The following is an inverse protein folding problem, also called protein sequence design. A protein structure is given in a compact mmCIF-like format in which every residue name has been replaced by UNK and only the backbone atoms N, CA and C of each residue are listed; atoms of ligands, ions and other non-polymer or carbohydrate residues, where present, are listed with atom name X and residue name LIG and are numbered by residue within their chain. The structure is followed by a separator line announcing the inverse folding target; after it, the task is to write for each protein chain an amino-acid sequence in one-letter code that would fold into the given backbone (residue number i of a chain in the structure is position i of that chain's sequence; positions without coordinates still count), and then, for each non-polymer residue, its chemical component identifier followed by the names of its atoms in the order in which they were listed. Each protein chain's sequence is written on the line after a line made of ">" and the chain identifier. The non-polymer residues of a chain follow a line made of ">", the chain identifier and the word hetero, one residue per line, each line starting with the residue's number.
data_IF_837674291689
#
_entry.id   IF_837674291689
#
_cell.length_a   1.000
_cell.length_b   1.000
_cell.length_c   1.000
_cell.angle_alpha   90.00
_cell.angle_beta   90.00
_cell.angle_gamma   90.00
#
_symmetry.space_group_name_H-M   'P 1'
#
loop_
_entity.id
_entity.type
_entity.pdbx_description
1 polymer ?
#
# COMPACT_ATOMS: atom_id res chain seq x y z
N UNK A 1 -57.04 42.25 -16.82
CA UNK A 1 -55.80 42.49 -17.23
C UNK A 1 -54.74 41.69 -15.85
N UNK A 2 -54.86 41.00 -15.08
CA UNK A 2 -54.57 40.87 -13.69
C UNK A 2 -54.16 39.58 -13.94
N UNK A 3 -54.86 38.43 -14.52
CA UNK A 3 -54.98 37.32 -14.27
C UNK A 3 -53.87 36.42 -15.62
N UNK A 4 -53.19 37.14 -16.38
CA UNK A 4 -52.98 36.62 -17.49
C UNK A 4 -51.15 36.42 -17.44
N UNK A 5 -50.51 37.46 -16.10
CA UNK A 5 -49.46 37.40 -15.76
C UNK A 5 -49.01 36.04 -14.53
N UNK A 6 -49.99 35.60 -14.22
CA UNK A 6 -49.99 34.84 -13.10
C UNK A 6 -49.82 33.84 -13.29
N UNK A 7 -50.37 33.61 -14.28
CA UNK A 7 -50.30 32.02 -15.41
C UNK A 7 -48.93 31.85 -15.91
N UNK A 8 -48.55 32.62 -16.67
CA UNK A 8 -46.96 33.06 -17.14
C UNK A 8 -45.65 32.68 -16.22
N UNK A 9 -45.95 33.30 -14.71
CA UNK A 9 -44.95 33.25 -13.83
C UNK A 9 -44.86 31.68 -13.23
N UNK A 10 -46.01 31.36 -13.27
CA UNK A 10 -45.92 29.61 -13.16
C UNK A 10 -45.36 28.95 -13.51
N UNK A 11 -45.54 28.87 -15.13
CA UNK A 11 -45.13 28.40 -16.50
C UNK A 11 -43.73 28.58 -16.09
N UNK A 12 -43.10 29.51 -15.84
CA UNK A 12 -42.06 29.74 -16.15
C UNK A 12 -41.06 29.11 -14.81
N UNK A 13 -41.91 29.56 -13.79
CA UNK A 13 -41.50 29.11 -12.31
C UNK A 13 -41.27 27.61 -12.34
N UNK A 14 -42.02 26.47 -12.67
CA UNK A 14 -41.68 25.25 -13.23
C UNK A 14 -40.96 24.60 -14.12
N UNK A 15 -40.73 25.69 -15.29
CA UNK A 15 -39.69 24.90 -15.81
C UNK A 15 -38.29 25.16 -15.45
N UNK A 16 -38.01 26.34 -15.27
CA UNK A 16 -36.36 26.38 -13.90
C UNK A 16 -36.38 25.39 -13.02
N UNK A 17 -36.87 24.89 -12.89
CA UNK A 17 -37.03 24.03 -11.40
C UNK A 17 -36.96 22.08 -11.67
N UNK A 18 -37.38 22.48 -13.01
CA UNK A 18 -36.92 20.96 -13.97
C UNK A 18 -35.24 20.61 -14.61
N UNK A 19 -34.88 22.07 -15.36
CA UNK A 19 -33.73 21.93 -15.64
C UNK A 19 -32.66 21.83 -14.57
N UNK A 20 -32.98 22.81 -13.72
CA UNK A 20 -31.85 22.47 -12.09
C UNK A 20 -32.01 21.12 -12.04
N UNK A 21 -33.08 20.29 -11.69
CA UNK A 21 -33.02 18.88 -11.46
C UNK A 21 -32.42 17.77 -12.40
N UNK A 22 -32.74 18.32 -13.83
CA UNK A 22 -32.09 17.03 -15.33
C UNK A 22 -30.32 17.74 -14.36
N UNK A 23 -30.36 18.80 -14.55
CA UNK A 23 -28.57 19.37 -14.25
C UNK A 23 -27.95 17.97 -13.14
N UNK A 24 -28.84 18.48 -11.82
CA UNK A 24 -28.71 17.70 -10.66
C UNK A 24 -28.31 15.81 -10.89
N UNK A 25 -29.33 15.57 -11.70
CA UNK A 25 -29.28 14.41 -12.08
C UNK A 25 -28.12 13.84 -13.33
N UNK A 26 -28.33 14.80 -13.76
CA UNK A 26 -26.83 14.37 -15.06
C UNK A 26 -25.74 14.59 -14.60
N UNK A 27 -25.54 15.38 -13.66
CA UNK A 27 -24.00 15.27 -12.76
C UNK A 27 -24.48 14.11 -11.74
N UNK A 28 -25.40 13.60 -10.96
CA UNK A 28 -25.25 12.18 -10.51
C UNK A 28 -24.80 11.27 -11.23
N UNK A 29 -25.52 11.06 -12.56
CA UNK A 29 -24.74 9.89 -13.47
C UNK A 29 -22.70 10.17 -14.15
N UNK A 30 -21.77 11.13 -13.15
CA UNK A 30 -20.47 11.31 -13.31
C UNK A 30 -20.49 9.72 -14.12
N UNK A 31 -20.28 9.47 -15.34
CA UNK A 31 -19.82 7.86 -16.65
C UNK A 31 -18.40 7.92 -15.81
N UNK A 32 -18.85 6.76 -15.14
CA UNK A 32 -17.15 5.75 -13.92
C UNK A 32 -16.79 5.15 -15.46
N UNK A 33 -15.55 5.47 -15.98
CA UNK A 33 -15.01 4.95 -17.07
C UNK A 33 -13.96 4.26 -15.90
N UNK A 34 -14.33 2.88 -16.43
CA UNK A 34 -13.02 1.78 -15.71
C UNK A 34 -11.71 2.09 -16.21
N UNK A 35 -10.82 2.14 -15.48
CA UNK A 35 -9.51 2.56 -15.41
C UNK A 35 -9.12 1.18 -15.81
N UNK A 36 -8.74 0.92 -17.16
CA UNK A 36 -8.04 -0.55 -17.88
C UNK A 36 -6.42 0.09 -17.86
N UNK A 37 -6.16 -1.33 -17.13
CA UNK A 37 -4.79 -1.32 -16.53
C UNK A 37 -4.02 -2.15 -17.80
N UNK A 38 -2.72 -1.65 -18.31
CA UNK A 38 -2.19 -2.45 -19.70
C UNK A 38 -1.43 -3.33 -19.14
N UNK A 39 -1.38 -4.67 -20.08
CA UNK A 39 -0.93 -5.59 -19.47
C UNK A 39 0.58 -5.73 -20.04
N UNK A 40 1.57 -5.56 -19.08
CA UNK A 40 3.24 -5.36 -19.54
C UNK A 40 3.82 -6.57 -20.09
N UNK A 41 4.95 -6.74 -21.01
CA UNK A 41 5.56 -7.62 -21.92
C UNK A 41 6.90 -7.78 -20.78
N UNK A 42 7.41 -6.77 -20.84
CA UNK A 42 8.83 -6.85 -19.44
C UNK A 42 8.47 -7.78 -18.53
N UNK A 43 9.72 -8.66 -18.12
CA UNK A 43 9.32 -9.52 -16.90
C UNK A 43 10.50 -8.50 -16.24
N UNK A 44 9.96 -8.29 -15.19
CA UNK A 44 10.45 -7.84 -13.81
C UNK A 44 11.24 -8.97 -12.93
N UNK A 45 12.66 -8.81 -12.70
CA UNK A 45 13.28 -9.80 -11.89
C UNK A 45 13.53 -9.73 -10.47
N UNK A 46 13.90 -10.83 -9.43
CA UNK A 46 13.48 -10.75 -8.30
C UNK A 46 14.23 -8.84 -7.74
N UNK A 47 13.57 -8.72 -6.71
CA UNK A 47 14.42 -7.62 -5.70
C UNK A 47 15.40 -8.67 -4.74
N UNK A 48 16.64 -8.51 -4.93
CA UNK A 48 17.55 -8.67 -3.51
C UNK A 48 16.93 -7.85 -2.37
N UNK A 49 16.96 -8.50 -1.32
CA UNK A 49 16.73 -7.69 -0.08
C UNK A 49 17.87 -8.34 0.71
N UNK A 50 18.99 -8.87 0.09
CA UNK A 50 19.93 -9.27 1.72
C UNK A 50 19.77 -10.18 2.51
N UNK A 51 20.31 -9.26 3.31
CA UNK A 51 19.90 -9.90 4.71
C UNK A 51 19.13 -9.38 5.86
N UNK A 52 18.07 -8.50 4.90
CA UNK A 52 17.27 -7.68 5.59
C UNK A 52 15.97 -8.81 5.51
N UNK A 53 15.99 -10.00 4.08
CA UNK A 53 15.12 -10.93 4.01
C UNK A 53 14.81 -11.71 5.37
N UNK A 54 15.24 -11.59 5.61
CA UNK A 54 15.41 -12.11 7.19
C UNK A 54 14.38 -11.85 8.52
N UNK A 55 14.10 -10.47 7.88
CA UNK A 55 13.41 -9.61 9.07
C UNK A 55 11.78 -9.79 8.86
N UNK A 56 11.05 -9.37 9.81
CA UNK A 56 9.66 -9.23 9.29
C UNK A 56 9.48 -7.73 9.76
N UNK A 57 10.13 -7.18 10.45
CA UNK A 57 9.69 -5.50 10.63
C UNK A 57 11.37 -5.16 10.85
N UNK A 58 12.20 -4.30 10.27
CA UNK A 58 13.07 -2.90 10.26
C UNK A 58 12.70 -1.82 10.48
N UNK A 59 13.25 -0.72 11.61
CA UNK A 59 12.84 0.73 11.49
C UNK A 59 14.57 1.17 12.15
N UNK A 60 14.66 2.26 11.26
CA UNK A 60 15.74 3.48 11.50
C UNK A 60 15.62 3.74 13.08
N UNK A 61 14.23 4.35 13.48
CA UNK A 61 14.76 4.92 14.71
C UNK A 61 13.37 4.53 16.18
N UNK A 62 12.67 4.13 15.53
CA UNK A 62 12.04 3.80 16.73
C UNK A 62 10.74 2.24 16.40
N UNK A 63 10.06 1.19 17.00
CA UNK A 63 9.06 0.35 17.22
C UNK A 63 8.70 0.64 18.54
N UNK A 64 7.36 1.08 17.98
CA UNK A 64 6.64 1.01 19.22
C UNK A 64 5.30 0.05 18.97
N UNK A 65 4.46 -0.43 20.19
CA UNK A 65 3.53 -1.18 20.25
C UNK A 65 2.45 -0.74 21.19
N UNK A 66 1.14 -0.67 21.13
CA UNK A 66 -0.07 -0.71 21.78
C UNK A 66 -0.63 -1.79 21.40
N UNK A 67 -1.40 -3.11 22.47
CA UNK A 67 -2.38 -3.80 22.31
C UNK A 67 -1.41 -4.91 22.56
N UNK A 68 -2.54 -5.81 22.10
CA UNK A 68 -1.96 -7.30 21.35
C UNK A 68 -1.79 -7.62 20.25
N UNK A 69 0.00 -7.25 19.87
CA UNK A 69 0.09 -7.11 18.44
C UNK A 69 0.94 -8.70 18.78
N UNK A 70 1.12 -9.54 17.24
CA UNK A 70 1.72 -10.38 17.55
C UNK A 70 2.86 -10.35 16.00
N UNK A 71 4.34 -10.42 16.14
CA UNK A 71 4.82 -10.37 14.92
C UNK A 71 5.67 -11.72 14.99
N UNK A 72 5.81 -12.22 13.72
CA UNK A 72 6.34 -13.75 13.42
C UNK A 72 7.26 -13.43 12.23
N UNK A 73 8.28 -13.10 12.76
CA UNK A 73 9.97 -13.25 12.23
C UNK A 73 10.47 -12.37 13.26
N UNK A 74 12.23 -11.95 12.31
CA UNK A 74 13.23 -11.06 13.14
C UNK A 74 12.38 -9.61 13.22
N UNK A 75 13.13 -9.23 14.08
CA UNK A 75 12.60 -7.38 14.32
C UNK A 75 14.52 -6.62 14.12
N UNK A 76 14.43 -5.76 13.39
CA UNK A 76 15.77 -5.10 13.24
C UNK A 76 15.15 -3.77 13.75
N UNK A 77 16.16 -2.99 14.55
CA UNK A 77 15.92 -1.45 14.63
C UNK A 77 18.19 -0.93 15.13
N UNK A 78 17.77 -0.15 14.00
CA UNK A 78 19.69 0.83 13.63
C UNK A 78 18.98 1.56 12.73
N UNK A 79 19.68 3.21 13.51
CA UNK A 79 20.43 3.30 14.34
C UNK A 79 19.33 3.62 15.76
N UNK A 80 18.20 3.52 15.92
CA UNK A 80 17.15 3.66 16.86
C UNK A 80 17.39 2.54 18.01
N UNK A 81 16.96 3.25 19.22
CA UNK A 81 16.90 2.35 20.31
C UNK A 81 15.73 1.89 20.87
N UNK A 82 14.81 2.30 20.96
CA UNK A 82 13.39 3.01 21.31
C UNK A 82 12.34 1.54 20.70
N UNK A 83 12.51 0.55 21.38
CA UNK A 83 11.70 -0.84 21.03
C UNK A 83 10.42 -0.69 22.73
N UNK A 84 9.31 -0.38 22.27
CA UNK A 84 8.25 -0.44 23.56
C UNK A 84 7.46 -1.36 23.03
N UNK A 85 6.62 -1.80 24.23
CA UNK A 85 5.12 -2.06 23.89
C UNK A 85 5.16 -3.74 23.64
N UNK A 86 6.19 -4.50 23.75
CA UNK A 86 6.64 -5.55 23.91
C UNK A 86 7.09 -6.40 25.23
N UNK A 87 5.88 -6.86 26.76
CA UNK A 87 4.74 -7.02 26.35
C UNK A 87 4.06 -5.52 26.32
N UNK A 88 2.13 -5.81 25.89
CA UNK A 88 1.23 -6.82 26.00
C UNK A 88 2.05 -7.36 24.22
N UNK A 89 2.49 -6.78 23.40
CA UNK A 89 2.75 -7.27 22.37
C UNK A 89 3.60 -8.91 22.29
N UNK A 90 3.62 -9.55 21.55
CA UNK A 90 4.29 -10.98 21.38
C UNK A 90 5.19 -10.53 20.06
N UNK A 91 6.39 -11.38 20.20
CA UNK A 91 7.30 -11.59 19.02
C UNK A 91 7.80 -12.72 19.32
N UNK A 92 7.39 -13.59 18.27
CA UNK A 92 8.18 -15.07 17.74
C UNK A 92 9.12 -14.52 16.74
N UNK A 93 10.47 -14.36 16.96
CA UNK A 93 11.54 -14.29 16.39
C UNK A 93 12.90 -13.49 17.32
N UNK A 94 13.25 -13.12 16.64
CA UNK A 94 15.14 -12.21 17.22
C UNK A 94 14.59 -10.64 17.07
N UNK A 95 15.01 -10.49 18.20
CA UNK A 95 15.38 -9.10 18.31
C UNK A 95 17.00 -8.46 18.54
N UNK A 96 17.26 -7.70 17.14
CA UNK A 96 18.43 -7.43 16.73
C UNK A 96 18.62 -5.90 16.64
N UNK A 97 18.90 -5.22 17.94
CA UNK A 97 18.88 -3.79 17.85
C UNK A 97 20.33 -3.35 17.88
N UNK A 98 21.11 -2.40 17.04
CA UNK A 98 22.47 -1.90 17.25
C UNK A 98 23.37 -3.02 16.92
N UNK A 99 23.26 -4.06 16.51
CA UNK A 99 24.01 -5.32 16.41
C UNK A 99 24.51 -5.72 14.97
N UNK A 100 25.82 -6.28 14.70
CA UNK A 100 26.09 -6.68 13.14
C UNK A 100 24.78 -6.57 12.28
N UNK A 101 24.02 -7.78 12.83
CA UNK A 101 22.75 -8.21 12.02
C UNK A 101 22.15 -7.39 11.23
N UNK A 102 21.39 -6.31 12.31
CA UNK A 102 20.48 -5.34 12.01
C UNK A 102 21.14 -4.47 11.35
N UNK A 103 22.54 -3.86 11.47
CA UNK A 103 23.02 -2.85 10.59
C UNK A 103 23.06 -3.61 9.20
N UNK A 104 23.84 -4.36 9.17
CA UNK A 104 23.68 -5.00 7.58
C UNK A 104 22.56 -5.37 6.71
N UNK A 105 21.76 -5.36 7.55
CA UNK A 105 20.07 -5.27 6.95
C UNK A 105 19.55 -3.80 6.48
N UNK A 106 20.16 -2.91 7.24
CA UNK A 106 19.53 -1.59 7.73
C UNK A 106 20.57 -1.03 5.81
N UNK A 107 22.08 -1.65 5.67
CA UNK A 107 22.17 -1.33 4.59
C UNK A 107 21.80 -2.04 3.15
N UNK A 108 21.75 -3.14 3.40
CA UNK A 108 20.76 -3.84 2.18
C UNK A 108 19.45 -3.32 1.91
N UNK A 109 18.48 -3.35 2.89
CA UNK A 109 17.33 -2.36 3.41
C UNK A 109 17.63 -1.45 1.83
N UNK A 110 19.14 -0.02 2.41
CA UNK A 110 18.98 0.82 1.44
C UNK A 110 19.04 0.25 0.00
N UNK A 111 19.82 -0.78 0.15
CA UNK A 111 20.37 -1.21 -1.41
C UNK A 111 18.99 -1.37 -2.26
N UNK A 112 18.49 -2.68 -1.67
CA UNK A 112 17.50 -2.85 -2.40
C UNK A 112 16.16 -1.25 -2.69
N UNK A 113 15.96 -0.60 -2.01
CA UNK A 113 15.24 0.78 -2.02
C UNK A 113 15.59 1.34 -3.12
N UNK A 114 16.97 1.56 -3.34
CA UNK A 114 18.01 2.63 -4.65
C UNK A 114 17.40 1.52 -5.42
N UNK A 115 18.31 0.15 -6.05
CA UNK A 115 17.47 -1.15 -7.08
C UNK A 115 15.99 -0.18 -7.77
N UNK A 116 15.21 -0.97 -6.65
CA UNK A 116 13.66 -0.49 -6.88
C UNK A 116 13.38 0.65 -7.19
N UNK A 117 14.19 1.71 -7.03
CA UNK A 117 13.58 3.47 -7.32
C UNK A 117 14.46 3.56 -8.76
N UNK A 118 15.91 2.57 -9.39
CA UNK A 118 15.97 2.84 -10.31
C UNK A 118 15.73 2.11 -11.56
N UNK A 119 14.91 0.98 -11.65
CA UNK A 119 13.95 0.43 -12.28
C UNK A 119 12.97 1.00 -12.93
N UNK A 120 13.54 0.79 -14.71
CA UNK A 120 12.70 1.19 -15.02
C UNK A 120 12.19 0.41 -16.69
N UNK A 121 11.66 0.51 -17.46
CA UNK A 121 11.12 -0.63 -18.32
C UNK A 121 10.34 0.70 -19.58
N UNK A 122 10.34 -0.04 -21.00
CA UNK A 122 9.54 0.76 -22.16
C UNK A 122 7.94 0.54 -22.10
N UNK A 123 7.33 0.03 -21.34
CA UNK A 123 6.00 -0.43 -21.49
C UNK A 123 5.75 -0.46 -19.62
N UNK A 124 6.65 0.60 -18.64
CA UNK A 124 6.13 0.98 -17.64
C UNK A 124 5.00 1.85 -16.93
N UNK A 125 3.98 1.24 -16.28
CA UNK A 125 2.64 1.80 -15.77
C UNK A 125 2.55 2.62 -14.83
N UNK A 126 2.43 4.11 -15.33
CA UNK A 126 1.96 4.94 -14.52
C UNK A 126 0.31 4.77 -13.67
N UNK A 127 0.19 4.92 -12.12
CA UNK A 127 -0.79 4.56 -11.75
C UNK A 127 -1.23 5.90 -11.61
N UNK A 128 -2.64 5.99 -11.48
CA UNK A 128 -3.54 6.39 -10.91
C UNK A 128 -3.50 7.05 -9.20
N UNK A 129 -3.33 8.27 -8.44
CA UNK A 129 -3.46 8.54 -7.44
C UNK A 129 -4.50 7.24 -6.06
N UNK A 130 -5.59 7.03 -6.92
CA UNK A 130 -6.26 5.97 -6.28
C UNK A 130 -6.42 4.89 -7.01
N UNK A 131 -6.11 3.45 -6.58
CA UNK A 131 -6.45 2.42 -6.98
C UNK A 131 -7.26 1.39 -6.19
N UNK A 132 -8.21 1.75 -5.27
CA UNK A 132 -9.07 1.10 -5.23
C UNK A 132 -9.83 0.26 -6.30
N UNK A 133 -10.40 -1.03 -6.18
CA UNK A 133 -10.88 -1.78 -7.58
C UNK A 133 -10.07 -1.71 -8.59
N UNK A 134 -8.90 -1.79 -8.80
CA UNK A 134 -8.13 -1.81 -10.18
C UNK A 134 -7.38 -3.30 -9.45
N UNK A 135 -7.37 -3.92 -10.55
CA UNK A 135 -6.02 -5.33 -10.73
C UNK A 135 -5.08 -5.07 -11.64
N UNK A 136 -3.81 -5.14 -10.84
CA UNK A 136 -2.72 -5.00 -11.33
C UNK A 136 -2.17 -6.26 -12.21
N UNK A 137 -1.47 -6.81 -12.89
CA UNK A 137 -0.72 -7.72 -13.47
C UNK A 137 0.60 -7.89 -13.23
N UNK A 138 1.64 -8.94 -13.42
CA UNK A 138 2.90 -8.73 -13.28
C UNK A 138 3.59 -7.53 -13.96
N UNK A 139 4.14 -6.88 -13.36
CA UNK A 139 5.25 -5.67 -14.20
C UNK A 139 5.84 -4.73 -13.09
N UNK A 140 6.34 -3.53 -14.03
CA UNK A 140 6.46 -2.10 -12.76
C UNK A 140 5.66 -1.71 -12.85
N UNK A 141 5.11 -0.81 -11.49
CA UNK A 141 4.33 0.59 -12.20
C UNK A 141 4.67 1.34 -11.20
N UNK A 142 4.73 2.94 -11.38
CA UNK A 142 5.04 4.02 -10.75
C UNK A 142 3.68 5.10 -10.68
N UNK A 143 4.27 5.62 -10.04
CA UNK A 143 2.99 7.33 -9.39
C UNK A 143 3.66 8.33 -9.83
N UNK A 144 3.51 9.48 -9.80
CA UNK A 144 4.00 10.64 -9.89
C UNK A 144 4.16 11.43 -8.16
N UNK A 145 3.30 11.32 -7.37
CA UNK A 145 3.55 11.37 -5.91
C UNK A 145 2.58 10.35 -5.23
N UNK A 146 1.76 10.66 -4.51
CA UNK A 146 1.39 9.52 -3.10
C UNK A 146 0.07 8.54 -3.68
N UNK A 147 -0.38 7.41 -3.04
CA UNK A 147 -0.78 6.70 -3.67
C UNK A 147 -1.97 6.22 -2.18
N UNK A 148 -3.11 5.88 -2.73
CA UNK A 148 -4.31 5.19 -1.54
C UNK A 148 -4.88 4.34 -2.26
N UNK A 149 -5.43 3.52 -1.43
CA UNK A 149 -6.52 2.83 -1.61
C UNK A 149 -7.55 3.30 -0.84
N UNK A 150 -8.10 4.31 -1.07
CA UNK A 150 -9.55 4.75 -0.49
C UNK A 150 -10.54 4.09 -0.18
N UNK A 151 -11.16 2.75 -0.94
CA UNK A 151 -11.90 2.73 -0.95
C UNK A 151 -12.03 1.07 -1.70
N UNK A 152 -12.76 0.12 -1.70
CA UNK A 152 -12.74 -1.29 -2.09
C UNK A 152 -11.57 -1.82 -1.96
N UNK A 153 -11.30 -3.12 -2.93
CA UNK A 153 -10.41 -4.04 -2.40
C UNK A 153 -9.50 -4.04 -3.61
N UNK A 154 -8.40 -3.58 -3.89
CA UNK A 154 -7.32 -4.03 -4.67
C UNK A 154 -6.50 -5.30 -5.05
N UNK A 155 -6.30 -5.46 -6.25
CA UNK A 155 -5.92 -6.90 -6.50
C UNK A 155 -4.56 -6.95 -7.38
N UNK A 156 -3.70 -7.99 -6.36
CA UNK A 156 -3.06 -8.24 -7.47
C UNK A 156 -2.95 -9.89 -8.13
N UNK A 157 -2.95 -10.06 -9.57
CA UNK A 157 -3.60 -11.14 -10.49
C UNK A 157 -2.17 -11.29 -10.91
N UNK A 158 -1.55 -12.47 -10.93
CA UNK A 158 -0.32 -13.38 -11.59
C UNK A 158 -0.67 -14.17 -12.83
N UNK A 159 -2.36 -14.20 -13.18
CA UNK A 159 -2.63 -14.70 -14.45
C UNK A 159 -1.96 -16.19 -14.70
N UNK A 160 -2.08 -17.01 -13.50
CA UNK A 160 -1.34 -18.29 -13.35
C UNK A 160 -0.13 -18.50 -13.77
N UNK A 161 0.87 -17.48 -13.34
CA UNK A 161 2.28 -17.01 -13.64
C UNK A 161 3.16 -17.06 -12.33
N UNK A 162 3.99 -18.43 -12.09
CA UNK A 162 3.99 -18.80 -10.48
C UNK A 162 5.51 -17.34 -10.53
N UNK A 163 5.81 -17.20 -11.69
CA UNK A 163 7.28 -15.92 -11.67
C UNK A 163 6.65 -14.65 -11.49
N UNK A 164 5.49 -14.07 -11.39
CA UNK A 164 4.70 -12.96 -11.18
C UNK A 164 5.71 -12.27 -10.40
N UNK A 165 6.00 -11.48 -10.33
CA UNK A 165 6.53 -10.21 -9.70
C UNK A 165 6.21 -8.25 -9.94
N UNK A 166 5.69 -8.29 -8.93
CA UNK A 166 5.27 -6.98 -8.93
C UNK A 166 6.01 -5.58 -8.39
N UNK A 167 6.17 -4.98 -8.87
CA UNK A 167 6.71 -3.47 -8.37
C UNK A 167 6.39 -2.31 -8.34
N UNK A 168 6.26 -1.34 -7.23
CA UNK A 168 5.20 -0.17 -7.33
C UNK A 168 6.10 0.34 -6.96
N UNK A 169 6.68 1.58 -7.46
CA UNK A 169 7.53 3.21 -7.12
C UNK A 169 6.89 4.29 -6.74
N UNK A 170 6.02 4.27 -5.73
CA UNK A 170 6.34 5.73 -5.13
C UNK A 170 6.57 6.29 -4.44
N UNK A 171 6.87 8.01 -4.63
CA UNK A 171 7.57 9.04 -4.52
C UNK A 171 6.88 9.30 -3.46
N UNK A 172 5.65 9.41 -3.38
CA UNK A 172 4.93 10.12 -1.84
C UNK A 172 4.86 9.00 -0.50
N UNK A 173 3.71 9.19 -0.30
CA UNK A 173 3.19 8.18 0.65
C UNK A 173 2.12 7.27 0.42
N UNK A 174 2.01 6.07 1.57
CA UNK A 174 0.94 5.70 0.55
C UNK A 174 -0.12 4.97 2.05
N UNK A 175 -1.64 5.16 1.36
CA UNK A 175 -2.50 5.46 2.84
C UNK A 175 -3.86 4.26 2.20
N UNK A 176 -3.47 3.44 3.20
CA UNK A 176 -4.71 2.62 3.14
C UNK A 176 -5.89 2.63 3.89
N UNK A 177 -6.93 3.39 3.48
CA UNK A 177 -8.50 3.29 4.41
C UNK A 177 -8.59 1.90 5.16
N UNK A 178 -9.66 1.80 6.18
CA UNK A 178 -10.09 1.13 7.22
C UNK A 178 -11.08 0.23 6.13
N UNK A 179 -10.52 -1.00 6.23
CA UNK A 179 -11.45 -2.29 5.89
C UNK A 179 -10.90 -2.33 4.44
N UNK A 180 -9.99 -1.62 4.33
CA UNK A 180 -9.30 -2.11 2.71
C UNK A 180 -8.23 -3.36 2.50
N UNK A 181 -8.47 -3.83 1.75
CA UNK A 181 -7.74 -5.01 1.51
C UNK A 181 -6.88 -5.20 0.02
N UNK A 182 -5.68 -6.04 -0.09
CA UNK A 182 -5.15 -6.51 -1.11
C UNK A 182 -5.43 -7.51 -1.40
N UNK A 183 -5.77 -8.29 -2.68
CA UNK A 183 -6.09 -10.00 -2.91
C UNK A 183 -5.08 -10.26 -3.32
N UNK A 184 -4.76 -11.61 -3.76
CA UNK A 184 -3.93 -12.10 -4.06
C UNK A 184 -4.61 -13.17 -5.32
N UNK A 185 -4.46 -12.88 -6.39
CA UNK A 185 -5.40 -14.35 -7.72
C UNK A 185 -4.29 -14.71 -8.27
N UNK A 186 -4.88 -15.94 -9.05
CA UNK A 186 -4.19 -16.38 -10.20
C UNK A 186 -2.51 -16.74 -9.91
N UNK A 187 -2.26 -17.04 -8.85
CA UNK A 187 -1.32 -17.53 -8.11
C UNK A 187 -0.14 -16.23 -7.74
N UNK A 188 -0.46 -15.62 -7.26
CA UNK A 188 0.12 -14.21 -6.99
C UNK A 188 0.37 -14.61 -5.66
N UNK A 189 2.14 -14.40 -5.61
CA UNK A 189 2.56 -14.51 -4.02
C UNK A 189 3.05 -12.98 -3.39
N UNK A 190 3.00 -13.24 -2.30
CA UNK A 190 3.03 -12.28 -1.26
C UNK A 190 4.74 -11.85 -1.22
N UNK A 191 5.23 -12.65 -1.78
CA UNK A 191 6.53 -12.79 -1.37
C UNK A 191 7.53 -12.18 -2.35
N UNK A 192 6.55 -11.72 -3.94
CA UNK A 192 6.73 -11.54 -5.24
C UNK A 192 6.59 -9.71 -5.41
N UNK A 193 6.17 -9.51 -4.36
CA UNK A 193 5.62 -8.11 -4.27
C UNK A 193 6.09 -6.78 -3.49
N UNK A 194 6.73 -5.75 -4.14
CA UNK A 194 7.39 -5.10 -3.79
C UNK A 194 7.09 -3.79 -3.87
N UNK A 195 6.74 -2.68 -2.46
CA UNK A 195 6.39 -1.31 -2.68
C UNK A 195 7.82 -0.49 -1.54
N UNK A 196 8.26 0.28 -3.25
CA UNK A 196 8.78 1.26 -3.02
C UNK A 196 8.40 2.81 -2.46
N UNK A 197 8.52 2.99 -1.17
CA UNK A 197 7.76 4.43 -0.93
C UNK A 197 8.82 5.42 -0.17
N UNK A 198 8.42 6.44 -1.24
CA UNK A 198 9.56 7.92 -0.64
C UNK A 198 9.17 8.48 0.37
N UNK A 199 7.91 8.15 1.09
CA UNK A 199 7.53 8.60 2.36
C UNK A 199 7.05 7.68 3.53
N UNK A 200 6.22 7.96 4.34
CA UNK A 200 5.40 7.18 5.37
C UNK A 200 4.14 6.77 4.55
N UNK A 201 3.84 5.70 5.15
CA UNK A 201 3.12 4.38 5.30
C UNK A 201 1.82 4.42 6.09
N UNK A 202 0.91 4.42 5.68
CA UNK A 202 -0.38 4.09 6.72
C UNK A 202 -1.20 3.42 6.54
N UNK A 203 -1.61 2.78 7.33
CA UNK A 203 -2.41 0.89 7.33
C UNK A 203 -3.61 1.59 8.23
N UNK A 204 -4.94 1.53 7.55
CA UNK A 204 -6.15 1.83 8.31
C UNK A 204 -6.55 0.35 8.88
N UNK A 205 -7.32 0.79 10.11
CA UNK A 205 -7.88 -0.14 11.05
C UNK A 205 -8.42 -1.35 10.02
N UNK A 206 -8.34 -2.23 10.41
CA UNK A 206 -8.50 -3.56 9.81
C UNK A 206 -8.35 -4.23 8.68
N UNK A 207 -7.15 -3.51 8.03
CA UNK A 207 -6.74 -3.06 6.86
C UNK A 207 -5.85 -4.42 6.17
N UNK A 208 -5.88 -5.19 5.22
CA UNK A 208 -4.93 -6.31 5.10
C UNK A 208 -3.96 -5.96 3.76
N UNK A 209 -2.69 -6.01 3.99
CA UNK A 209 -1.77 -5.63 3.30
C UNK A 209 -0.83 -6.96 3.42
N UNK A 210 -0.34 -7.17 1.71
CA UNK A 210 0.49 -7.94 0.95
C UNK A 210 1.93 -7.72 0.34
N UNK A 211 2.47 -7.95 0.69
CA UNK A 211 4.21 -7.50 0.11
C UNK A 211 5.22 -7.07 1.19
N UNK A 212 6.23 -6.76 0.30
CA UNK A 212 7.43 -6.12 1.36
C UNK A 212 7.30 -4.80 0.73
N UNK A 213 7.37 -3.92 2.01
CA UNK A 213 7.07 -2.63 2.22
C UNK A 213 8.69 -1.92 2.61
N UNK A 214 9.31 -0.93 1.84
CA UNK A 214 10.37 -0.42 1.53
C UNK A 214 9.89 1.36 1.93
N UNK A 215 9.94 1.36 3.06
CA UNK A 215 9.52 2.85 2.80
C UNK A 215 11.12 4.02 3.74
N UNK A 216 10.76 4.99 3.28
CA UNK A 216 11.48 5.91 3.10
C UNK A 216 11.87 5.99 5.06
N UNK A 217 10.75 6.85 5.19
CA UNK A 217 9.84 7.42 6.28
C UNK A 217 9.32 6.06 6.98
N UNK A 218 8.14 6.50 7.86
CA UNK A 218 7.67 5.23 8.85
C UNK A 218 6.34 4.87 8.44
N UNK A 219 6.02 4.01 8.97
CA UNK A 219 5.49 2.50 8.99
C UNK A 219 4.34 2.52 9.71
N UNK A 220 2.80 2.48 9.71
CA UNK A 220 1.88 3.24 10.77
C UNK A 220 1.01 2.21 10.78
N UNK A 221 0.79 1.25 11.40
CA UNK A 221 -0.32 0.50 11.47
C UNK A 221 -1.56 0.67 12.22
N UNK A 222 -2.58 1.22 12.04
CA UNK A 222 -3.68 1.06 13.08
C UNK A 222 -4.07 0.31 13.18
N UNK A 223 -4.89 0.10 14.39
CA UNK A 223 -5.70 -0.83 15.30
C UNK A 223 -6.35 -1.99 13.89
N UNK A 224 -5.73 -3.34 14.49
CA UNK A 224 -6.19 -4.57 13.90
C UNK A 224 -5.95 -4.73 12.25
N UNK A 225 -4.91 -3.69 11.89
CA UNK A 225 -4.15 -3.95 10.39
C UNK A 225 -3.22 -5.34 9.89
N UNK A 226 -3.26 -5.89 9.03
CA UNK A 226 -2.34 -7.31 9.07
C UNK A 226 -1.60 -7.15 7.76
N UNK A 227 -0.62 -7.84 8.39
CA UNK A 227 0.36 -7.18 6.68
C UNK A 227 1.04 -9.03 6.71
N UNK A 228 0.81 -9.63 5.74
CA UNK A 228 1.55 -10.89 5.35
C UNK A 228 2.92 -10.13 4.13
N UNK A 229 4.21 -10.68 4.67
CA UNK A 229 4.90 -9.21 4.00
C UNK A 229 6.31 -8.98 5.21
N UNK A 230 6.64 -7.79 4.80
CA UNK A 230 7.72 -7.01 5.66
C UNK A 230 7.47 -5.52 6.23
N UNK A 231 7.60 -5.03 7.02
CA UNK A 231 7.57 -3.82 7.29
C UNK A 231 9.05 -3.05 7.33
N UNK A 232 9.89 -2.42 6.38
CA UNK A 232 10.94 -2.52 6.08
C UNK A 232 11.32 -0.46 6.29
N UNK A 233 11.36 -0.09 7.45
CA UNK A 233 11.52 1.57 7.42
C UNK A 233 12.85 1.75 7.62
N UNK A 234 13.03 2.80 6.62
CA UNK A 234 14.69 3.30 6.65
C UNK A 234 15.09 4.32 7.57
N UNK A 235 14.30 5.30 7.27
CA UNK A 235 15.30 6.12 8.25
C UNK A 235 13.42 6.30 9.55
N UNK A 236 12.50 6.12 8.93
CA UNK A 236 11.66 6.52 10.11
C UNK A 236 11.24 5.27 11.20
N UNK A 237 10.26 5.20 11.95
CA UNK A 237 9.78 3.83 13.11
C UNK A 237 8.86 3.08 12.25
N UNK A 238 8.53 2.14 13.30
CA UNK A 238 7.54 1.24 12.96
C UNK A 238 6.76 1.31 14.02
N UNK A 239 4.86 1.78 14.01
CA UNK A 239 4.17 2.01 14.75
C UNK A 239 2.81 1.23 14.93
N UNK A 240 2.49 0.52 15.88
CA UNK A 240 2.00 -0.66 16.02
C UNK A 240 0.75 -0.94 16.76
N UNK A 241 -0.53 -0.76 16.73
CA UNK A 241 -1.80 -1.31 17.11
C UNK A 241 -2.37 -2.49 17.20
N UNK A 242 -1.87 -3.49 17.59
CA UNK A 242 -2.88 -4.33 17.81
C UNK A 242 -2.72 -5.29 16.86
N UNK A 243 -1.74 -5.17 15.75
CA UNK A 243 -1.62 -5.53 14.91
C UNK A 243 -1.02 -7.34 14.56
N UNK A 244 -1.10 -8.11 13.12
CA UNK A 244 -0.71 -9.29 12.98
C UNK A 244 0.14 -8.98 11.60
N UNK A 245 1.42 -9.49 12.51
CA UNK A 245 2.74 -9.34 11.16
C UNK A 245 3.27 -10.56 10.86
N UNK A 246 3.22 -11.30 9.68
CA UNK A 246 4.05 -12.31 9.20
C UNK A 246 4.46 -12.26 8.41
N UNK A 247 5.60 -12.58 8.41
CA UNK A 247 6.55 -12.72 7.43
C UNK A 247 6.44 -13.98 6.47
N UNK A 248 5.96 -13.52 5.56
CA UNK A 248 5.32 -14.15 3.73
C UNK A 248 6.33 -15.78 4.40
N UNK A 249 5.64 -16.81 3.76
CA UNK A 249 6.62 -18.00 3.72
C UNK A 249 7.43 -17.97 2.14
N UNK A 250 8.42 -18.30 1.89
CA UNK A 250 9.67 -18.17 1.31
C UNK A 250 8.85 -18.69 -0.28
N UNK A 251 8.80 -17.95 -1.74
CA UNK A 251 8.08 -18.22 -2.96
C UNK A 251 8.05 -19.39 -2.78
N UNK A 252 7.48 -20.19 -3.96
CA UNK A 252 7.50 -21.51 -4.30
C UNK A 252 8.77 -21.13 -5.60
N UNK A 253 9.54 -22.01 -5.41
CA UNK A 253 10.81 -22.51 -6.24
C UNK A 253 10.08 -22.90 -7.96
#
# INVERSE_FOLDING_TARGET
>A
MKSLNLITDIAIGSMVSVERYKKKITSLFKKVVPILIPVQTTLQNPVSLGTASGFAVIAGYSITNKGATTINGDIGLCPGKVMEGFPPGLLIGNQNINDPISIHAKLDLMTAFDDISKRTCSDIVTLPEKIGELTLTPGLYKTDDSLSISSGNFVFDAKGNGNAIFIIQIPGSLNISMGCNIILIGGAFACNIFWQIGKTVSLGTVSVFRGTVLAMQSIKFKTGATLNGRALAINGGVKLISNSIYKHEPCPK
#
